data_IF_209408911649
#
_entry.id   IF_209408911649
#
_cell.length_a   1.000
_cell.length_b   1.000
_cell.length_c   1.000
_cell.angle_alpha   90.00
_cell.angle_beta   90.00
_cell.angle_gamma   90.00
#
_symmetry.space_group_name_H-M   'P 1'
#
loop_
_entity.id
_entity.type
_entity.pdbx_description
1 polymer ?
#
# COMPACT_ATOMS: atom_id res chain seq x y z
N UNK A 1 57.75 -35.94 -40.39
CA UNK A 1 56.55 -34.52 -40.39
C UNK A 1 55.84 -34.25 -39.77
N UNK A 2 55.78 -33.88 -38.38
CA UNK A 2 54.36 -34.06 -37.58
C UNK A 2 53.52 -32.70 -37.57
N UNK A 3 51.96 -32.79 -37.65
CA UNK A 3 51.17 -31.91 -38.51
C UNK A 3 50.69 -30.99 -36.94
N UNK A 4 50.81 -30.31 -36.80
CA UNK A 4 50.48 -29.78 -35.81
C UNK A 4 48.69 -29.61 -35.94
N UNK A 5 47.67 -29.80 -35.06
CA UNK A 5 46.41 -29.28 -35.44
C UNK A 5 46.58 -28.42 -34.20
N UNK A 6 45.88 -27.02 -34.66
CA UNK A 6 45.36 -25.86 -34.02
C UNK A 6 44.19 -25.97 -33.82
N UNK A 7 43.88 -26.39 -32.80
CA UNK A 7 42.10 -26.49 -32.72
C UNK A 7 41.83 -24.62 -32.10
N UNK A 8 41.22 -23.32 -33.07
CA UNK A 8 40.88 -22.50 -32.54
C UNK A 8 39.63 -22.59 -31.57
N UNK A 9 39.00 -22.40 -30.75
CA UNK A 9 38.29 -22.00 -29.69
C UNK A 9 38.13 -20.71 -30.42
N UNK A 10 37.04 -20.41 -31.33
CA UNK A 10 36.06 -19.64 -31.15
C UNK A 10 35.18 -19.33 -30.22
N UNK A 11 35.22 -18.76 -29.36
CA UNK A 11 34.71 -18.21 -28.34
C UNK A 11 33.52 -17.00 -28.66
N UNK A 12 32.21 -18.19 -28.61
CA UNK A 12 30.70 -17.54 -28.93
C UNK A 12 30.70 -16.79 -27.71
N UNK A 13 30.48 -15.33 -28.11
CA UNK A 13 30.20 -15.06 -26.73
C UNK A 13 28.79 -14.27 -26.80
N UNK A 14 28.03 -14.89 -25.96
CA UNK A 14 26.73 -14.87 -26.12
C UNK A 14 26.13 -13.79 -25.33
N UNK A 15 26.08 -12.95 -25.96
CA UNK A 15 25.60 -11.25 -24.84
C UNK A 15 24.14 -11.88 -24.83
N UNK A 16 24.07 -12.01 -23.45
CA UNK A 16 23.19 -12.15 -22.59
C UNK A 16 22.19 -10.50 -22.26
N UNK A 17 21.17 -10.29 -23.18
CA UNK A 17 20.38 -9.42 -23.43
C UNK A 17 19.78 -9.21 -21.69
N UNK A 18 20.42 -8.25 -20.78
CA UNK A 18 19.95 -8.39 -19.60
C UNK A 18 18.17 -7.68 -19.32
N UNK A 19 17.50 -8.55 -18.88
CA UNK A 19 15.78 -8.52 -19.05
C UNK A 19 15.71 -7.16 -18.63
N UNK A 20 15.04 -6.34 -19.52
CA UNK A 20 14.38 -4.73 -18.62
C UNK A 20 13.32 -5.04 -18.34
N UNK A 21 12.54 -4.39 -17.28
CA UNK A 21 11.29 -4.09 -16.98
C UNK A 21 10.60 -2.79 -17.46
N UNK A 22 9.24 -3.32 -18.45
CA UNK A 22 8.77 -2.41 -19.12
C UNK A 22 7.97 -1.13 -18.39
N UNK A 23 7.99 -0.03 -18.86
CA UNK A 23 7.77 1.05 -18.00
C UNK A 23 7.25 2.19 -19.08
N UNK A 24 5.70 1.66 -19.73
CA UNK A 24 5.30 2.94 -20.79
C UNK A 24 4.72 3.63 -20.09
N UNK A 25 4.63 4.17 -18.96
CA UNK A 25 4.39 5.64 -18.52
C UNK A 25 5.79 6.31 -18.76
N UNK A 26 5.90 7.59 -19.62
CA UNK A 26 7.10 8.33 -19.46
C UNK A 26 7.53 9.04 -18.69
N UNK A 27 6.60 9.39 -17.50
CA UNK A 27 6.69 10.54 -16.39
C UNK A 27 7.32 8.97 -15.49
N UNK A 28 6.59 7.81 -15.41
CA UNK A 28 7.53 7.01 -14.21
C UNK A 28 8.94 6.70 -14.41
N UNK A 29 9.00 6.56 -15.98
CA UNK A 29 10.51 5.66 -16.42
C UNK A 29 11.36 7.17 -16.51
N UNK A 30 11.10 8.16 -16.95
CA UNK A 30 12.10 9.01 -16.56
C UNK A 30 12.25 9.55 -15.20
N UNK A 31 11.30 9.76 -14.33
CA UNK A 31 11.20 9.38 -12.89
C UNK A 31 12.85 8.70 -12.11
N UNK A 32 12.43 7.30 -12.60
CA UNK A 32 13.35 6.53 -12.25
C UNK A 32 14.71 6.96 -12.87
N UNK A 33 14.78 7.11 -14.24
CA UNK A 33 16.19 7.20 -14.73
C UNK A 33 16.90 8.64 -14.00
N UNK A 34 15.92 9.82 -13.47
CA UNK A 34 16.70 10.89 -13.36
C UNK A 34 16.97 10.72 -11.64
N UNK A 35 16.20 9.77 -10.62
CA UNK A 35 16.77 8.94 -9.87
C UNK A 35 17.84 8.36 -9.99
N UNK A 36 19.27 8.14 -10.90
CA UNK A 36 20.14 7.57 -11.51
C UNK A 36 20.07 6.00 -11.01
N UNK A 37 19.01 5.54 -11.30
CA UNK A 37 18.79 3.80 -11.01
C UNK A 37 18.87 3.70 -12.65
N UNK A 38 19.22 3.94 -13.78
CA UNK A 38 19.77 3.40 -14.93
C UNK A 38 21.38 4.19 -14.44
N UNK A 39 21.62 2.37 -14.52
CA UNK A 39 23.44 2.92 -14.14
C UNK A 39 23.98 2.75 -15.71
N UNK A 40 23.50 2.00 -16.78
CA UNK A 40 24.38 1.79 -17.98
C UNK A 40 24.08 2.90 -18.80
N UNK A 41 23.51 3.97 -18.79
CA UNK A 41 23.00 5.17 -19.23
C UNK A 41 22.53 4.56 -20.88
N UNK A 42 21.36 3.53 -20.34
CA UNK A 42 21.13 3.15 -21.93
C UNK A 42 19.06 3.71 -22.05
N UNK A 43 19.09 4.17 -20.98
CA UNK A 43 17.94 5.02 -21.19
C UNK A 43 16.84 3.84 -20.54
N UNK A 44 16.85 3.01 -20.30
CA UNK A 44 15.92 1.22 -19.73
C UNK A 44 16.40 1.00 -18.22
N UNK A 45 15.50 0.50 -17.84
CA UNK A 45 15.77 -0.30 -16.40
C UNK A 45 15.80 -1.15 -16.40
N UNK A 46 16.56 -1.86 -16.76
CA UNK A 46 16.97 -3.20 -16.19
C UNK A 46 16.83 -3.84 -15.03
N UNK A 47 16.02 -5.35 -15.27
CA UNK A 47 15.48 -6.38 -13.88
C UNK A 47 16.88 -5.96 -12.37
N UNK A 48 17.91 -6.20 -13.03
CA UNK A 48 19.08 -6.15 -11.91
C UNK A 48 18.93 -4.34 -11.25
N UNK A 49 18.85 -3.23 -12.22
CA UNK A 49 18.86 -2.23 -11.79
C UNK A 49 17.37 -1.91 -10.84
N UNK A 50 16.55 -2.24 -11.23
CA UNK A 50 15.14 -2.33 -10.43
C UNK A 50 15.49 -3.03 -9.31
N UNK A 51 15.27 -4.26 -8.90
CA UNK A 51 15.77 -5.10 -7.97
C UNK A 51 17.16 -4.26 -6.52
N UNK A 52 17.58 -3.19 -7.29
CA UNK A 52 18.76 -3.20 -6.48
C UNK A 52 18.12 -1.87 -5.52
N UNK A 53 16.92 -1.26 -5.97
CA UNK A 53 15.82 -0.30 -5.26
C UNK A 53 15.19 -1.01 -3.83
N UNK A 54 15.07 -0.01 -2.75
CA UNK A 54 14.62 -0.73 -1.80
C UNK A 54 13.34 0.93 -1.05
N UNK A 55 13.75 1.64 -1.99
CA UNK A 55 12.80 3.04 -1.48
C UNK A 55 12.54 3.61 -2.73
N UNK A 56 11.20 4.35 -3.32
CA UNK A 56 10.84 4.31 -4.81
C UNK A 56 9.84 5.60 -4.57
N UNK A 57 10.00 6.87 -4.40
CA UNK A 57 9.10 7.97 -4.53
C UNK A 57 9.04 8.67 -6.17
N UNK A 58 7.97 8.27 -6.88
CA UNK A 58 7.26 8.88 -7.98
C UNK A 58 5.58 9.86 -7.60
N UNK A 59 5.80 10.51 -6.42
CA UNK A 59 4.50 11.24 -6.01
C UNK A 59 4.70 12.88 -6.87
N UNK A 60 3.35 13.77 -6.91
CA UNK A 60 3.49 15.01 -8.14
C UNK A 60 3.87 14.84 -9.11
N UNK A 61 3.34 13.75 -10.04
CA UNK A 61 4.00 13.26 -11.21
C UNK A 61 3.03 13.26 -12.73
N UNK A 62 2.02 13.38 -12.19
CA UNK A 62 0.76 13.12 -13.05
C UNK A 62 1.00 11.97 -13.76
N UNK A 63 1.74 10.44 -13.05
CA UNK A 63 1.35 9.09 -13.41
C UNK A 63 0.13 8.55 -13.64
N UNK A 64 -0.48 7.86 -14.34
CA UNK A 64 -1.47 7.35 -14.99
C UNK A 64 -1.50 6.12 -15.05
N UNK A 65 -0.28 5.06 -15.24
CA UNK A 65 -0.03 3.85 -15.53
C UNK A 65 1.50 3.79 -14.31
N UNK A 66 1.26 2.49 -13.42
CA UNK A 66 2.80 1.80 -12.87
C UNK A 66 2.45 0.47 -13.30
N UNK A 67 2.48 0.40 -14.52
CA UNK A 67 2.84 -0.71 -15.58
C UNK A 67 4.67 -0.89 -15.24
N UNK A 68 5.16 -1.81 -15.05
CA UNK A 68 6.60 -2.07 -14.89
C UNK A 68 7.10 -1.96 -12.83
N UNK A 69 6.08 -1.56 -12.23
CA UNK A 69 6.40 -1.88 -10.68
C UNK A 69 6.60 -2.68 -10.11
N UNK A 70 5.99 -3.98 -10.70
CA UNK A 70 6.33 -5.01 -9.77
C UNK A 70 7.52 -5.73 -10.66
N UNK A 71 8.17 -4.86 -11.07
CA UNK A 71 9.82 -5.29 -11.25
C UNK A 71 10.53 -5.48 -9.87
N UNK A 72 10.52 -3.95 -9.42
CA UNK A 72 11.09 -3.73 -7.97
C UNK A 72 10.95 -4.50 -6.93
N UNK A 73 11.38 -5.16 -6.71
CA UNK A 73 10.95 -6.80 -5.84
C UNK A 73 11.14 -6.42 -4.81
N UNK A 74 12.96 -5.44 -4.49
CA UNK A 74 12.97 -5.65 -3.24
C UNK A 74 12.73 -3.98 -2.57
N UNK A 75 11.68 -3.48 -3.27
CA UNK A 75 11.02 -2.23 -2.41
C UNK A 75 10.63 -2.58 -0.70
N UNK A 76 10.95 -1.63 0.12
CA UNK A 76 10.22 -1.67 1.08
C UNK A 76 9.16 -0.57 1.77
N UNK A 77 9.88 0.19 0.45
CA UNK A 77 8.85 1.58 0.68
C UNK A 77 8.90 2.05 -0.52
N UNK A 78 7.29 2.87 -0.81
CA UNK A 78 6.64 3.02 -2.02
C UNK A 78 5.51 4.31 -1.98
N UNK A 79 6.11 5.59 -2.57
CA UNK A 79 5.69 6.75 -2.54
C UNK A 79 4.77 7.04 -3.92
N UNK A 80 3.61 7.15 -4.47
CA UNK A 80 2.73 7.24 -5.76
C UNK A 80 1.71 8.04 -5.19
N UNK A 81 1.67 8.89 -4.49
CA UNK A 81 0.05 9.71 -4.19
C UNK A 81 0.80 11.07 -4.57
N UNK A 82 -0.46 12.05 -5.09
CA UNK A 82 -0.65 13.06 -5.44
C UNK A 82 -0.23 12.74 -7.59
N UNK A 83 -1.14 11.37 -7.47
CA UNK A 83 -0.85 10.99 -8.70
C UNK A 83 -2.49 10.96 -9.82
N UNK A 84 -2.62 10.30 -11.22
CA UNK A 84 -3.74 10.23 -11.44
C UNK A 84 -3.96 8.80 -12.09
N UNK A 85 -3.48 7.75 -10.95
CA UNK A 85 -3.61 6.31 -10.94
C UNK A 85 -5.16 5.91 -10.69
N UNK A 86 -5.42 5.59 -11.79
CA UNK A 86 -7.16 3.96 -11.91
C UNK A 86 -6.83 3.12 -11.11
N UNK A 87 -5.66 2.28 -11.87
CA UNK A 87 -5.57 1.22 -11.05
C UNK A 87 -4.05 0.89 -10.45
N UNK A 88 -3.90 0.36 -9.40
CA UNK A 88 -2.15 0.10 -8.75
C UNK A 88 -2.25 -1.51 -8.34
N UNK A 89 -1.07 -2.30 -8.98
CA UNK A 89 -0.94 -3.40 -8.63
C UNK A 89 0.44 -3.39 -7.83
N UNK A 90 0.88 -4.06 -6.70
CA UNK A 90 2.13 -4.17 -5.65
C UNK A 90 1.96 -5.30 -5.98
N UNK A 91 1.42 -5.77 -6.07
CA UNK A 91 1.21 -7.91 -5.30
C UNK A 91 2.38 -8.75 -5.29
N UNK A 92 3.40 -8.29 -6.02
CA UNK A 92 4.75 -8.84 -5.97
C UNK A 92 5.64 -8.18 -5.60
N UNK A 93 5.39 -6.84 -4.85
CA UNK A 93 6.46 -6.01 -3.65
C UNK A 93 6.17 -7.22 -2.37
N UNK A 94 6.50 -8.20 -2.00
CA UNK A 94 6.86 -8.94 -0.84
C UNK A 94 7.45 -8.30 0.23
N UNK A 95 8.38 -7.30 -0.05
CA UNK A 95 9.44 -6.60 0.97
C UNK A 95 8.64 -5.30 1.16
N UNK A 96 7.25 -4.96 0.85
CA UNK A 96 6.83 -3.93 0.42
C UNK A 96 6.21 -3.91 2.64
N UNK A 97 6.83 -2.80 3.22
CA UNK A 97 6.39 -2.37 4.57
C UNK A 97 5.89 -1.20 4.58
N UNK A 98 5.87 -0.12 3.48
CA UNK A 98 5.29 1.27 3.49
C UNK A 98 4.68 1.62 1.98
N UNK A 99 3.35 1.75 1.86
CA UNK A 99 2.86 1.93 0.74
C UNK A 99 2.07 3.29 0.82
N UNK A 100 2.53 4.71 0.28
CA UNK A 100 1.52 5.79 -0.02
C UNK A 100 0.56 6.03 -0.86
N UNK A 101 -0.55 5.53 -1.50
CA UNK A 101 -1.31 5.84 -2.64
C UNK A 101 -2.34 6.81 -2.65
N UNK A 102 -2.00 7.53 -1.67
CA UNK A 102 -2.91 8.64 -1.68
C UNK A 102 -3.60 9.71 -2.39
N UNK A 103 -4.49 10.59 -2.73
CA UNK A 103 -4.78 11.62 -3.18
C UNK A 103 -4.78 10.74 -5.17
N UNK A 104 -5.29 9.92 -5.87
CA UNK A 104 -5.24 9.19 -6.68
C UNK A 104 -6.81 9.20 -7.33
N UNK A 105 -6.81 8.32 -8.02
CA UNK A 105 -8.00 7.89 -8.62
C UNK A 105 -8.14 6.32 -8.75
N UNK A 106 -7.86 6.02 -7.72
CA UNK A 106 -7.83 4.09 -7.80
C UNK A 106 -9.05 4.03 -7.82
N UNK A 107 -9.60 3.00 -8.29
CA UNK A 107 -10.51 2.26 -8.15
C UNK A 107 -10.33 0.58 -7.95
N UNK A 108 -9.35 -0.06 -8.93
CA UNK A 108 -8.69 -1.40 -8.46
C UNK A 108 -7.39 -1.25 -7.83
N UNK A 109 -7.35 -1.92 -6.49
CA UNK A 109 -5.91 -1.59 -5.70
C UNK A 109 -5.79 -3.18 -5.56
N UNK A 110 -4.42 -3.48 -6.00
CA UNK A 110 -4.04 -5.25 -5.30
C UNK A 110 -3.02 -5.12 -5.04
N UNK A 111 -3.09 -5.12 -3.44
CA UNK A 111 -2.00 -5.95 -2.70
C UNK A 111 -2.18 -6.92 -1.57
N UNK A 112 -2.67 -8.15 -2.69
CA UNK A 112 -2.64 -9.75 -2.41
C UNK A 112 -1.33 -9.53 -1.83
N UNK A 113 -0.80 -10.26 -0.45
CA UNK A 113 0.59 -11.04 -0.50
C UNK A 113 1.35 -10.04 0.13
N UNK A 114 1.19 -8.81 0.68
CA UNK A 114 2.35 -7.85 1.47
C UNK A 114 2.19 -8.44 2.13
N UNK A 115 2.82 -9.46 2.92
CA UNK A 115 2.47 -9.50 4.33
C UNK A 115 3.54 -9.00 5.39
N UNK A 116 4.24 -8.55 4.63
CA UNK A 116 5.30 -7.38 5.47
C UNK A 116 4.71 -6.20 5.33
N UNK A 117 3.54 -5.54 5.29
CA UNK A 117 3.05 -4.47 5.20
C UNK A 117 2.05 -3.96 6.33
N UNK A 118 3.42 -3.01 7.60
CA UNK A 118 3.36 -2.13 7.98
C UNK A 118 2.01 -1.08 8.56
N UNK A 119 2.42 0.00 7.22
CA UNK A 119 1.50 1.28 6.92
C UNK A 119 0.94 1.18 5.52
N UNK A 120 -0.55 1.58 5.46
CA UNK A 120 -0.77 1.83 4.76
C UNK A 120 -2.08 2.74 4.13
N UNK A 121 -1.25 3.55 3.54
CA UNK A 121 -2.37 4.99 3.02
C UNK A 121 -2.75 5.38 1.65
N UNK A 122 -3.98 4.69 1.92
CA UNK A 122 -4.90 5.04 0.34
C UNK A 122 -6.51 6.00 0.56
N UNK A 123 -5.48 6.98 1.19
CA UNK A 123 -7.14 8.00 1.81
C UNK A 123 -7.43 9.18 0.62
N UNK A 124 -8.17 9.79 -0.05
CA UNK A 124 -8.52 10.34 -1.18
C UNK A 124 -8.66 9.51 -2.73
N UNK A 125 -9.22 8.35 -2.63
CA UNK A 125 -9.07 7.37 -3.31
C UNK A 125 -10.86 7.30 -4.15
N UNK A 126 -11.62 8.43 -3.98
CA UNK A 126 -13.27 8.66 -4.01
C UNK A 126 -13.83 7.28 -4.91
N UNK A 127 -12.75 6.59 -5.98
CA UNK A 127 -13.46 5.24 -6.64
C UNK A 127 -12.95 4.12 -5.43
N UNK A 128 -12.53 3.66 -4.17
CA UNK A 128 -12.06 2.44 -4.02
C UNK A 128 -13.58 2.22 -2.89
N UNK A 129 -14.07 1.25 -3.40
CA UNK A 129 -15.39 0.68 -2.61
C UNK A 129 -15.23 -1.08 -2.16
N UNK A 130 -13.96 -1.35 -1.80
CA UNK A 130 -13.56 -2.64 -1.28
C UNK A 130 -12.25 -2.37 -0.99
N UNK A 131 -11.73 -2.88 0.37
CA UNK A 131 -10.35 -3.16 0.39
C UNK A 131 -10.33 -4.31 1.54
N UNK A 132 -9.08 -4.87 0.95
CA UNK A 132 -8.86 -6.60 1.41
C UNK A 132 -7.68 -6.52 2.31
N UNK A 133 -7.82 -6.19 3.53
CA UNK A 133 -6.22 -6.59 4.47
C UNK A 133 -6.36 -7.65 5.35
N UNK A 134 -7.15 -8.31 5.58
CA UNK A 134 -7.05 -9.62 5.91
C UNK A 134 -5.75 -10.46 6.21
N UNK A 135 -5.36 -10.02 5.17
CA UNK A 135 -3.83 -11.06 5.20
C UNK A 135 -2.34 -10.11 5.86
N UNK A 136 -2.59 -8.47 6.10
CA UNK A 136 -1.90 -7.67 6.31
C UNK A 136 -1.47 -7.94 7.83
N UNK A 137 -1.05 -9.05 8.09
CA UNK A 137 -1.10 -9.11 9.89
C UNK A 137 -0.29 -8.62 10.63
N UNK A 138 1.01 -7.83 10.25
CA UNK A 138 1.49 -6.80 10.94
C UNK A 138 1.20 -5.19 10.41
N UNK A 139 -0.18 -5.35 10.10
CA UNK A 139 -0.28 -3.62 9.61
C UNK A 139 -0.35 -2.97 11.34
N UNK A 140 0.39 -1.97 11.12
CA UNK A 140 0.24 -0.82 12.09
C UNK A 140 -0.86 0.25 11.94
N UNK A 141 -0.61 0.64 10.78
CA UNK A 141 -1.57 1.97 10.40
C UNK A 141 -2.10 1.76 9.33
N UNK A 142 -3.65 2.14 9.28
CA UNK A 142 -4.58 2.27 8.16
C UNK A 142 -5.04 2.74 7.76
N UNK A 143 -5.13 3.92 6.53
CA UNK A 143 -5.57 5.43 6.89
C UNK A 143 -5.97 5.11 5.53
N UNK A 144 -7.68 5.22 5.02
CA UNK A 144 -8.65 4.96 4.29
C UNK A 144 -9.64 6.03 3.93
N UNK A 145 -9.39 7.34 4.49
CA UNK A 145 -10.35 8.39 4.42
C UNK A 145 -10.62 9.00 3.75
N UNK A 146 -11.63 9.41 2.89
CA UNK A 146 -12.24 10.32 1.97
C UNK A 146 -12.47 8.91 0.60
N UNK A 147 -12.92 8.08 0.94
CA UNK A 147 -13.22 6.47 0.16
C UNK A 147 -15.15 6.78 -0.06
N UNK A 148 -15.27 5.06 -0.46
CA UNK A 148 -17.02 4.84 -0.15
C UNK A 148 -16.64 3.05 0.01
N UNK A 149 -16.00 2.63 0.82
CA UNK A 149 -16.14 1.87 1.63
C UNK A 149 -17.30 1.35 2.31
N UNK A 150 -18.11 0.31 2.51
CA UNK A 150 -19.18 -0.06 2.64
C UNK A 150 -19.13 -0.65 4.35
N UNK A 151 -18.16 -1.78 4.22
CA UNK A 151 -17.54 -2.59 4.73
C UNK A 151 -16.10 -2.74 5.00
N UNK A 152 -15.42 -2.87 6.12
CA UNK A 152 -13.75 -2.79 6.53
C UNK A 152 -14.03 -4.50 6.85
N UNK A 153 -13.47 -5.12 7.08
CA UNK A 153 -12.90 -6.61 7.67
C UNK A 153 -11.73 -6.48 8.36
N UNK A 154 -11.41 -6.13 9.68
CA UNK A 154 -10.21 -5.98 10.46
C UNK A 154 -9.77 -7.45 10.89
N UNK A 155 -10.25 -8.64 10.73
CA UNK A 155 -10.15 -10.11 11.12
C UNK A 155 -8.02 -9.96 10.80
N UNK A 156 -8.02 -10.42 11.65
CA UNK A 156 -5.98 -11.12 11.70
C UNK A 156 -5.55 -9.62 12.21
N UNK A 157 -5.93 -8.35 12.56
CA UNK A 157 -4.88 -7.16 12.52
C UNK A 157 -4.70 -7.00 13.69
N UNK A 158 -4.22 -8.08 14.35
CA UNK A 158 -4.01 -8.07 16.05
C UNK A 158 -2.88 -7.05 16.40
N UNK A 159 -2.10 -6.55 15.90
CA UNK A 159 -0.98 -5.44 15.86
C UNK A 159 -1.45 -4.05 15.41
N UNK A 160 -2.19 -3.54 14.72
CA UNK A 160 -3.19 -2.74 14.45
C UNK A 160 -3.00 -1.37 15.73
N UNK A 161 -2.93 -0.28 15.59
CA UNK A 161 -2.48 0.51 16.89
C UNK A 161 -3.39 2.02 15.96
N UNK A 162 -3.60 2.28 14.72
CA UNK A 162 -4.35 3.45 13.96
C UNK A 162 -4.76 3.50 13.02
N UNK A 163 -6.47 3.53 12.71
CA UNK A 163 -7.26 3.54 11.65
C UNK A 163 -8.21 4.53 11.91
N UNK A 164 -7.33 5.49 10.67
CA UNK A 164 -8.48 6.63 10.19
C UNK A 164 -8.82 6.32 9.04
N UNK A 165 -10.63 6.55 8.83
CA UNK A 165 -11.38 5.96 7.73
C UNK A 165 -12.77 7.00 7.74
N UNK A 166 -12.16 8.25 8.37
CA UNK A 166 -13.34 9.28 8.22
C UNK A 166 -13.48 9.28 6.77
N UNK A 167 -15.04 9.89 6.67
CA UNK A 167 -15.80 10.25 5.00
C UNK A 167 -15.19 8.82 3.89
N UNK A 168 -16.56 7.70 4.82
CA UNK A 168 -16.77 6.50 4.33
C UNK A 168 -18.30 6.44 4.00
N UNK A 169 -18.18 5.44 3.49
CA UNK A 169 -19.94 5.08 3.86
C UNK A 169 -19.85 3.61 4.64
N UNK A 170 -18.98 3.17 5.38
CA UNK A 170 -19.31 2.31 6.76
C UNK A 170 -20.84 1.90 7.12
N UNK A 171 -21.06 1.22 6.78
CA UNK A 171 -22.32 0.60 7.87
C UNK A 171 -22.44 -0.19 9.32
N UNK A 172 -21.15 -0.74 8.96
CA UNK A 172 -20.66 -1.71 10.38
C UNK A 172 -18.99 -1.63 10.74
N UNK A 173 -18.55 -1.99 11.21
CA UNK A 173 -17.60 -2.33 11.79
C UNK A 173 -17.00 -2.73 12.80
N UNK A 174 -16.33 -4.08 13.37
CA UNK A 174 -15.68 -4.62 14.54
C UNK A 174 -14.25 -4.29 14.96
N UNK A 175 -13.99 -3.21 15.50
CA UNK A 175 -12.61 -2.32 16.32
C UNK A 175 -12.40 -4.13 16.76
N UNK A 176 -13.10 -5.06 17.80
CA UNK A 176 -12.71 -6.27 18.81
C UNK A 176 -11.83 -6.69 18.30
N UNK A 177 -11.98 -6.91 16.33
CA UNK A 177 -10.77 -7.73 16.09
C UNK A 177 -9.26 -6.83 15.62
N UNK A 178 -9.44 -5.85 16.41
CA UNK A 178 -7.59 -4.77 16.45
C UNK A 178 -7.82 -4.41 17.71
N UNK A 179 -7.15 -5.03 18.95
CA UNK A 179 -7.16 -5.67 19.91
C UNK A 179 -6.31 -4.04 20.84
N UNK A 180 -5.25 -3.88 19.84
CA UNK A 180 -4.20 -3.21 20.11
C UNK A 180 -4.52 -1.36 19.73
N UNK A 181 -5.41 -1.75 19.27
CA UNK A 181 -6.03 -0.14 18.50
C UNK A 181 -5.67 1.15 19.71
N UNK A 182 -5.18 2.09 19.46
CA UNK A 182 -4.95 3.59 20.27
C UNK A 182 -5.77 4.28 19.63
N UNK A 183 -5.78 4.85 18.57
CA UNK A 183 -6.69 5.30 17.93
C UNK A 183 -7.56 5.02 16.59
N UNK A 184 -8.74 5.61 16.86
CA UNK A 184 -9.79 4.88 15.65
C UNK A 184 -10.58 6.56 15.54
N UNK A 185 -10.01 7.09 14.06
CA UNK A 185 -11.22 8.16 13.64
C UNK A 185 -12.32 7.72 12.48
N UNK A 186 -13.55 7.40 12.67
CA UNK A 186 -14.83 7.22 11.57
C UNK A 186 -15.52 8.13 11.26
N UNK A 187 -15.01 9.41 11.53
CA UNK A 187 -16.11 10.46 11.79
C UNK A 187 -16.93 10.21 10.25
N UNK A 188 -18.17 10.84 10.29
CA UNK A 188 -18.68 11.00 8.69
C UNK A 188 -18.93 9.57 7.95
N UNK A 189 -19.21 8.58 8.78
CA UNK A 189 -19.62 7.07 8.12
C UNK A 189 -21.21 6.88 8.53
N UNK A 190 -21.76 5.75 8.22
CA UNK A 190 -23.10 5.63 8.12
C UNK A 190 -23.74 3.95 9.10
N UNK A 191 -23.23 4.66 10.10
CA UNK A 191 -23.41 3.76 11.17
C UNK A 191 -24.51 4.15 11.79
N UNK A 192 -25.66 3.29 11.92
CA UNK A 192 -26.99 3.70 12.62
C UNK A 192 -27.50 3.02 13.75
N UNK A 193 -26.58 2.10 14.50
CA UNK A 193 -27.37 1.47 15.73
C UNK A 193 -26.20 2.23 17.20
N UNK A 194 -24.85 1.00 16.78
CA UNK A 194 -23.60 0.53 17.91
C UNK A 194 -22.49 0.50 16.64
N UNK A 195 -21.30 0.79 17.53
CA UNK A 195 -19.61 0.14 17.03
C UNK A 195 -19.65 -0.54 18.10
N UNK A 196 -18.98 -1.74 18.01
CA UNK A 196 -18.74 -2.24 19.52
C UNK A 196 -17.28 -2.44 19.24
N UNK A 197 -17.07 -1.70 21.02
CA UNK A 197 -16.29 -0.59 21.14
C UNK A 197 -15.63 -1.19 22.56
N UNK A 198 -15.85 -2.68 22.79
CA UNK A 198 -15.81 -2.70 24.74
C UNK A 198 -14.72 -4.13 24.46
N UNK A 199 -14.16 -3.29 25.57
CA UNK A 199 -12.81 -4.79 26.09
C UNK A 199 -11.44 -3.90 24.82
N UNK A 200 -11.51 -2.88 24.49
CA UNK A 200 -10.56 -1.95 23.56
C UNK A 200 -9.68 -1.34 24.83
N UNK A 201 -8.79 -1.86 25.73
CA UNK A 201 -8.40 -1.54 26.47
C UNK A 201 -7.40 -0.16 26.16
N UNK A 202 -6.71 -0.48 25.20
CA UNK A 202 -5.77 0.48 24.65
C UNK A 202 -5.89 1.85 23.71
N UNK A 203 -7.38 1.77 24.04
CA UNK A 203 -7.89 3.18 22.91
C UNK A 203 -7.76 3.99 23.70
N UNK A 204 -7.00 5.08 23.28
CA UNK A 204 -7.36 6.38 23.79
C UNK A 204 -8.10 7.69 22.71
N UNK A 205 -7.87 7.63 21.78
CA UNK A 205 -8.91 8.44 20.73
C UNK A 205 -10.07 7.67 20.03
N UNK A 206 -11.15 8.20 20.07
CA UNK A 206 -12.16 7.55 19.40
C UNK A 206 -12.96 8.61 18.64
N UNK A 207 -13.60 9.11 17.31
CA UNK A 207 -14.04 9.56 16.57
C UNK A 207 -15.13 9.15 15.92
N UNK A 208 -16.30 9.14 15.91
CA UNK A 208 -17.50 7.94 15.39
C UNK A 208 -18.27 9.26 15.17
N UNK A 209 -18.26 10.74 15.38
CA UNK A 209 -19.09 12.03 14.96
C UNK A 209 -19.66 11.90 13.53
N UNK A 210 -21.14 12.33 13.60
CA UNK A 210 -21.00 12.39 11.80
C UNK A 210 -21.91 11.36 11.75
N UNK A 211 -22.33 10.22 12.41
CA UNK A 211 -23.11 8.97 12.31
C UNK A 211 -24.04 9.23 12.94
N UNK A 212 -24.92 8.09 12.62
CA UNK A 212 -26.58 8.51 13.63
C UNK A 212 -26.73 6.71 14.53
N UNK A 213 -25.38 6.89 15.19
CA UNK A 213 -25.58 6.11 16.55
C UNK A 213 -26.13 6.58 17.56
N UNK A 214 -27.19 5.47 17.99
CA UNK A 214 -27.69 5.20 19.48
C UNK A 214 -27.33 5.17 20.44
N UNK A 215 -26.50 4.27 20.40
CA UNK A 215 -25.88 4.20 21.78
C UNK A 215 -23.89 3.61 21.43
N UNK A 216 -22.62 4.46 22.81
CA UNK A 216 -21.89 3.38 22.65
C UNK A 216 -21.75 2.52 23.79
N UNK A 217 -21.37 1.68 24.20
CA UNK A 217 -20.56 1.30 25.44
C UNK A 217 -19.19 1.20 25.48
N UNK A 218 -18.89 1.67 26.50
CA UNK A 218 -17.50 2.10 26.75
C UNK A 218 -16.72 0.81 28.15
N UNK A 219 -17.56 -0.42 27.82
CA UNK A 219 -17.14 -1.39 29.18
C UNK A 219 -15.13 -1.89 28.79
N UNK A 220 -14.67 -1.28 29.72
CA UNK A 220 -13.34 -2.09 29.23
C UNK A 220 -12.43 -1.08 28.13
N UNK A 221 -12.51 0.15 28.01
CA UNK A 221 -11.97 1.32 27.32
C UNK A 221 -11.37 2.04 28.38
N UNK A 222 -10.47 1.45 29.21
CA UNK A 222 -9.98 2.46 30.53
C UNK A 222 -9.16 3.10 30.14
N UNK A 223 -8.44 3.52 28.77
CA UNK A 223 -7.21 4.42 28.81
C UNK A 223 -8.05 5.28 28.12
N UNK A 224 -9.46 5.25 27.62
CA UNK A 224 -9.90 6.54 26.47
C UNK A 224 -9.57 7.88 27.52
N UNK A 225 -9.77 9.05 26.36
CA UNK A 225 -9.25 10.38 26.99
C UNK A 225 -9.66 11.03 26.39
N UNK A 226 -10.26 10.65 25.02
CA UNK A 226 -11.01 11.69 24.17
C UNK A 226 -11.60 10.68 23.42
N UNK A 227 -13.30 11.59 22.88
CA UNK A 227 -14.09 10.72 22.34
C UNK A 227 -15.00 11.57 21.64
N UNK A 228 -15.40 11.74 20.46
CA UNK A 228 -16.57 12.20 19.62
C UNK A 228 -17.65 11.33 19.26
N UNK A 229 -19.15 11.53 19.52
CA UNK A 229 -19.76 10.65 18.46
C UNK A 229 -21.55 11.33 18.45
#
# INVERSE_FOLDING_TARGET
MRSILIFVFAALSIKIHAQVVRIPDPKFKQRVIALGYDKNDDNQIQVSEAQAVTSLYLNDLDIVNMEGINGFTNLEELGVYNNKLTALDVSKLKKLKFLYAFNNRIKDLNITGLTKLEHLFVQDNIFITALDVSKLTVLKELNFTGNRLTKLDLTGLTVLEKIDGQDNNLETISLRQAPQVKRVNLKNNLFKVTIDIRGLTNLEYLDVSGAQLLFLNFSGTVHLKEYYW
#
